data_IF_273515347501
#
_entry.id   IF_273515347501
#
_cell.length_a   1.000
_cell.length_b   1.000
_cell.length_c   1.000
_cell.angle_alpha   90.00
_cell.angle_beta   90.00
_cell.angle_gamma   90.00
#
_symmetry.space_group_name_H-M   'P 1'
#
loop_
_entity.id
_entity.type
_entity.pdbx_description
1 polymer ?
#
# COMPACT_ATOMS: atom_id res chain seq x y z
N UNK A 1 5.68 -13.34 -18.12
CA UNK A 1 5.83 -12.28 -18.80
C UNK A 1 5.65 -11.11 -18.48
N UNK A 2 6.81 -9.89 -17.93
CA UNK A 2 6.50 -8.91 -17.50
C UNK A 2 6.39 -8.09 -18.58
N UNK A 3 5.05 -7.62 -18.86
CA UNK A 3 4.98 -6.26 -19.86
C UNK A 3 5.35 -4.97 -19.94
N UNK A 4 6.42 -4.35 -20.79
CA UNK A 4 7.10 -3.74 -20.67
C UNK A 4 6.04 -2.14 -21.03
N UNK A 5 5.57 -1.71 -19.75
CA UNK A 5 4.49 -0.77 -19.62
C UNK A 5 5.82 0.27 -20.38
N UNK A 6 5.48 1.15 -21.95
CA UNK A 6 6.29 2.51 -22.41
C UNK A 6 5.20 3.90 -21.64
N UNK A 7 6.02 4.16 -20.74
CA UNK A 7 5.78 5.54 -19.77
C UNK A 7 6.30 6.23 -21.30
N UNK A 8 5.24 7.57 -21.46
CA UNK A 8 5.35 8.39 -22.68
C UNK A 8 6.57 8.61 -23.15
N UNK A 9 7.12 8.11 -24.51
CA UNK A 9 8.31 8.44 -25.23
C UNK A 9 9.81 8.38 -24.39
N UNK A 10 9.91 7.59 -23.27
CA UNK A 10 11.58 7.22 -22.71
C UNK A 10 11.32 5.85 -22.18
N UNK A 11 12.55 5.11 -22.76
CA UNK A 11 12.63 4.14 -21.79
C UNK A 11 13.59 4.18 -20.69
N UNK A 12 12.57 3.75 -19.53
CA UNK A 12 13.02 3.65 -18.03
C UNK A 12 13.94 2.38 -18.22
N UNK A 13 15.56 3.00 -17.74
CA UNK A 13 16.12 1.69 -17.31
C UNK A 13 15.97 1.80 -15.82
N UNK A 14 16.23 0.05 -14.97
CA UNK A 14 15.86 0.19 -13.67
C UNK A 14 16.76 1.02 -13.12
N UNK A 15 16.30 1.91 -12.03
CA UNK A 15 16.68 2.89 -11.43
C UNK A 15 16.38 4.50 -11.60
N UNK A 16 15.99 4.89 -12.70
CA UNK A 16 15.30 5.82 -13.02
C UNK A 16 14.29 6.70 -13.63
N UNK A 17 13.99 7.58 -13.81
CA UNK A 17 12.38 8.26 -14.65
C UNK A 17 13.07 9.52 -14.56
N UNK A 18 13.05 10.30 -15.63
CA UNK A 18 13.86 11.26 -16.20
C UNK A 18 12.68 12.16 -16.97
N UNK A 19 12.11 13.37 -16.45
CA UNK A 19 11.45 14.86 -16.34
C UNK A 19 11.78 14.79 -17.63
N UNK A 20 10.82 15.40 -18.61
CA UNK A 20 11.05 16.28 -19.81
C UNK A 20 11.32 17.79 -19.73
N UNK A 21 11.39 17.98 -18.16
CA UNK A 21 12.11 19.70 -17.53
C UNK A 21 12.92 19.47 -16.92
N UNK A 22 13.68 17.91 -16.81
CA UNK A 22 14.89 17.88 -15.93
C UNK A 22 14.67 17.46 -14.78
N UNK A 23 13.46 17.46 -13.79
CA UNK A 23 13.21 16.57 -12.41
C UNK A 23 13.24 15.03 -12.56
N UNK A 24 14.42 14.75 -12.07
CA UNK A 24 15.00 13.40 -11.81
C UNK A 24 14.01 13.01 -10.69
N UNK A 25 12.79 12.00 -10.67
CA UNK A 25 12.72 10.87 -9.71
C UNK A 25 13.45 9.81 -9.57
N UNK A 26 14.17 9.94 -8.36
CA UNK A 26 15.02 8.48 -8.14
C UNK A 26 14.30 7.61 -7.60
N UNK A 27 14.12 6.49 -8.39
CA UNK A 27 13.71 5.36 -8.17
C UNK A 27 14.96 4.77 -7.25
N UNK A 28 14.58 4.83 -6.10
CA UNK A 28 15.67 3.01 -5.49
C UNK A 28 15.02 2.18 -5.59
N UNK A 29 16.02 1.24 -6.91
CA UNK A 29 15.73 0.69 -7.09
C UNK A 29 16.40 -1.18 -7.00
N UNK A 30 17.25 -1.06 -5.38
CA UNK A 30 17.82 -1.92 -4.39
C UNK A 30 16.88 -2.23 -2.81
N UNK A 31 16.55 -3.50 -3.13
CA UNK A 31 15.95 -3.41 -1.61
C UNK A 31 14.60 -3.20 -0.61
N UNK A 32 13.57 -3.12 -2.31
CA UNK A 32 12.40 -3.07 -1.45
C UNK A 32 11.84 -1.74 -0.90
N UNK A 33 12.35 -0.85 -1.25
CA UNK A 33 12.50 0.79 -1.17
C UNK A 33 11.35 0.92 -2.00
N UNK A 34 9.93 1.73 -1.58
CA UNK A 34 9.31 2.57 -2.87
C UNK A 34 10.00 4.08 -3.24
N UNK A 35 9.34 4.32 -4.24
CA UNK A 35 10.60 5.83 -4.79
C UNK A 35 10.19 6.76 -3.75
N UNK A 36 10.64 7.54 -3.16
CA UNK A 36 10.20 8.68 -2.72
C UNK A 36 10.34 9.21 -4.06
N UNK A 37 9.24 10.05 -3.81
CA UNK A 37 9.00 11.17 -4.94
C UNK A 37 9.27 12.42 -3.92
N UNK A 38 9.36 13.70 -5.21
CA UNK A 38 9.16 14.82 -4.79
C UNK A 38 7.84 15.64 -4.67
N UNK A 39 7.23 15.80 -3.52
CA UNK A 39 5.89 16.56 -2.61
C UNK A 39 5.10 15.50 -2.04
N UNK A 40 5.80 14.08 -1.57
CA UNK A 40 5.02 12.86 -0.82
C UNK A 40 5.04 13.70 0.35
N UNK A 41 5.04 14.98 0.97
CA UNK A 41 4.92 16.17 2.25
C UNK A 41 3.15 16.48 2.06
N UNK A 42 3.25 17.05 0.83
CA UNK A 42 2.25 17.51 -0.04
C UNK A 42 1.25 16.56 -0.02
N UNK A 43 1.59 15.49 -0.56
CA UNK A 43 0.27 14.53 -1.14
C UNK A 43 -0.39 14.16 0.11
N UNK A 44 0.27 14.18 1.23
CA UNK A 44 0.20 13.52 2.18
C UNK A 44 -0.93 14.30 3.31
N UNK A 45 -0.32 15.78 2.74
CA UNK A 45 -1.28 17.01 3.27
C UNK A 45 -1.98 17.14 2.60
N UNK A 46 -2.48 17.07 1.90
CA UNK A 46 -3.92 17.18 0.98
C UNK A 46 -4.60 16.05 0.94
N UNK A 47 -3.96 14.27 1.27
CA UNK A 47 -5.03 13.18 2.24
C UNK A 47 -5.60 13.71 3.16
N UNK A 48 -4.93 14.23 4.19
CA UNK A 48 -5.28 14.55 5.58
C UNK A 48 -6.49 15.62 5.16
N UNK A 49 -6.68 16.64 4.84
CA UNK A 49 -7.68 17.45 4.59
C UNK A 49 -8.79 16.63 3.41
N UNK A 50 -9.17 15.22 4.09
CA UNK A 50 -10.65 14.39 3.01
C UNK A 50 -11.09 14.32 4.03
N UNK A 51 -12.36 14.00 3.47
CA UNK A 51 -13.66 13.44 4.57
C UNK A 51 -13.10 12.06 5.56
N UNK A 52 -12.65 11.68 4.04
CA UNK A 52 -12.32 10.16 4.58
C UNK A 52 -11.17 9.33 5.79
N UNK A 53 -10.18 10.61 5.48
CA UNK A 53 -8.79 10.85 6.87
C UNK A 53 -9.59 11.55 7.74
N UNK A 54 -10.54 12.29 8.05
CA UNK A 54 -11.44 12.76 9.33
C UNK A 54 -12.06 11.79 9.79
N UNK A 55 -12.91 11.16 8.95
CA UNK A 55 -13.39 9.85 9.72
C UNK A 55 -12.68 8.65 10.02
N UNK A 56 -11.23 8.61 9.36
CA UNK A 56 -10.57 7.36 10.11
C UNK A 56 -9.89 7.02 11.22
N UNK A 57 -9.96 6.20 11.69
CA UNK A 57 -9.43 5.91 13.17
C UNK A 57 -8.42 5.11 12.66
N UNK A 58 -8.40 4.09 11.85
CA UNK A 58 -7.41 3.07 12.03
C UNK A 58 -6.76 3.13 10.35
N UNK A 59 -5.67 3.11 10.05
CA UNK A 59 -5.15 2.89 8.63
C UNK A 59 -4.23 1.78 9.00
N UNK A 60 -4.42 0.57 7.81
CA UNK A 60 -3.49 -0.01 7.35
C UNK A 60 -2.79 0.96 6.05
N UNK A 61 -1.11 0.78 6.42
CA UNK A 61 -0.26 1.47 5.27
C UNK A 61 1.08 0.37 4.97
N UNK A 62 1.17 0.62 3.42
CA UNK A 62 2.68 -0.03 3.05
C UNK A 62 3.82 0.35 3.82
N UNK A 63 5.03 -0.41 4.07
CA UNK A 63 6.22 0.62 4.58
C UNK A 63 6.75 1.57 3.64
N UNK A 64 6.36 1.54 2.43
CA UNK A 64 7.57 2.00 1.75
C UNK A 64 7.34 3.90 1.97
N UNK A 65 8.71 4.16 1.78
CA UNK A 65 9.33 5.52 1.91
C UNK A 65 8.39 6.56 1.43
N UNK A 66 7.87 6.68 0.26
CA UNK A 66 6.72 7.42 0.05
C UNK A 66 5.33 7.61 0.43
N UNK A 67 5.06 6.57 1.54
CA UNK A 67 4.11 6.64 2.55
C UNK A 67 4.47 7.08 3.95
N UNK A 68 5.36 7.15 4.24
CA UNK A 68 5.81 7.72 5.04
C UNK A 68 5.80 9.02 5.79
N UNK A 69 5.17 10.22 4.85
CA UNK A 69 4.80 11.11 5.52
C UNK A 69 3.11 11.27 5.92
N UNK A 70 2.51 10.33 5.01
CA UNK A 70 1.29 9.59 5.57
C UNK A 70 0.75 8.84 6.88
N UNK A 71 1.46 8.25 6.75
CA UNK A 71 1.92 7.35 8.67
C UNK A 71 2.05 8.10 9.69
N UNK A 72 3.23 9.16 9.49
CA UNK A 72 3.65 10.12 10.59
C UNK A 72 2.40 11.00 10.84
N UNK A 73 1.85 11.63 9.88
CA UNK A 73 -0.20 12.74 9.95
C UNK A 73 -0.45 11.64 10.84
N UNK A 74 -0.59 10.58 10.24
CA UNK A 74 -1.82 9.42 10.81
C UNK A 74 -1.49 9.21 12.27
N UNK A 75 -0.20 9.20 12.75
CA UNK A 75 0.06 9.25 14.27
C UNK A 75 -0.13 10.47 15.21
N UNK A 76 0.38 11.61 14.22
CA UNK A 76 0.38 12.89 14.88
C UNK A 76 -1.37 13.50 15.23
N UNK A 77 -2.06 12.74 14.15
CA UNK A 77 -3.44 12.74 14.19
C UNK A 77 -4.71 12.10 15.26
N UNK A 78 -3.35 10.90 16.19
CA UNK A 78 -4.18 10.05 17.04
C UNK A 78 -4.81 8.99 16.40
N UNK A 79 -4.07 8.64 15.11
CA UNK A 79 -5.12 7.71 14.44
C UNK A 79 -4.14 6.09 14.88
N UNK A 80 -4.53 5.09 14.86
CA UNK A 80 -3.70 3.72 14.80
C UNK A 80 -3.40 3.67 13.38
N UNK A 81 -2.30 3.32 13.51
CA UNK A 81 -1.20 2.67 12.06
C UNK A 81 -0.75 1.30 12.20
N UNK A 82 -1.25 0.34 11.02
CA UNK A 82 -0.97 -1.05 10.63
C UNK A 82 0.19 -1.09 9.86
N UNK A 83 1.37 -1.35 9.92
CA UNK A 83 1.99 -1.29 8.89
C UNK A 83 2.88 -2.80 8.81
N UNK A 84 2.62 -3.20 7.42
CA UNK A 84 2.94 -4.65 7.31
C UNK A 84 4.47 -4.77 7.51
N UNK A 85 4.85 -5.72 8.63
CA UNK A 85 6.39 -6.33 8.15
C UNK A 85 6.96 -6.37 7.36
N UNK A 86 7.65 -6.18 6.54
CA UNK A 86 8.23 -6.87 5.23
C UNK A 86 8.90 -7.86 4.83
N UNK A 87 7.70 -7.90 4.18
CA UNK A 87 7.48 -9.73 3.39
C UNK A 87 6.79 -10.45 3.98
N UNK A 88 6.07 -9.77 5.20
CA UNK A 88 4.71 -10.55 6.33
C UNK A 88 5.48 -11.80 6.58
N UNK A 89 6.77 -11.29 7.30
CA UNK A 89 7.68 -12.45 7.63
C UNK A 89 7.32 -12.63 9.40
N UNK A 90 7.20 -13.74 9.45
CA UNK A 90 6.76 -14.60 11.05
C UNK A 90 5.23 -14.33 11.51
N UNK A 91 4.32 -14.87 12.23
CA UNK A 91 3.31 -14.90 12.88
C UNK A 91 2.51 -13.87 13.03
N UNK A 92 3.34 -12.72 13.26
CA UNK A 92 3.17 -11.44 13.92
C UNK A 92 3.13 -10.19 12.64
N UNK A 93 2.32 -10.53 11.36
CA UNK A 93 2.93 -9.35 10.40
C UNK A 93 2.85 -8.26 10.54
N UNK A 94 2.59 -7.34 10.97
CA UNK A 94 2.05 -6.26 11.67
C UNK A 94 2.50 -6.00 12.68
N UNK A 95 3.15 -4.52 12.35
CA UNK A 95 3.01 -3.44 13.32
C UNK A 95 2.48 -2.72 13.43
N UNK A 96 2.45 -2.40 15.20
CA UNK A 96 0.77 -1.87 15.62
C UNK A 96 0.91 -0.35 16.12
N UNK A 97 1.45 0.60 15.13
CA UNK A 97 1.61 1.75 15.77
C UNK A 97 0.37 2.56 16.38
N UNK A 98 0.44 2.56 17.85
CA UNK A 98 -0.49 3.58 18.82
C UNK A 98 -0.32 4.48 19.26
N UNK A 99 -0.87 5.55 18.35
CA UNK A 99 -0.31 7.03 18.90
C UNK A 99 -0.42 7.12 20.60
N UNK A 100 -0.90 6.84 21.10
CA UNK A 100 -0.58 6.82 22.65
C UNK A 100 0.30 6.32 23.30
N UNK A 101 1.40 5.23 22.50
CA UNK A 101 2.28 4.14 23.43
C UNK A 101 3.41 4.29 22.37
N UNK A 102 3.64 5.40 21.56
CA UNK A 102 4.98 5.65 20.93
C UNK A 102 5.84 5.85 21.76
N UNK A 103 7.14 5.29 22.08
CA UNK A 103 8.40 5.45 22.14
C UNK A 103 9.35 6.49 22.00
N UNK A 104 9.16 6.96 20.48
CA UNK A 104 9.63 7.85 19.37
C UNK A 104 8.30 8.65 19.20
N UNK A 105 9.20 9.87 18.70
CA UNK A 105 8.34 10.89 17.71
C UNK A 105 7.29 9.87 16.20
N UNK A 106 6.19 10.47 16.32
CA UNK A 106 5.69 10.17 15.56
C UNK A 106 6.38 9.72 14.09
N UNK A 107 7.29 11.10 13.53
CA UNK A 107 8.21 11.00 12.40
C UNK A 107 9.18 10.05 12.34
N UNK A 108 9.97 9.35 13.29
CA UNK A 108 10.45 8.14 13.35
C UNK A 108 9.89 6.92 13.50
N UNK A 109 9.03 6.65 14.40
CA UNK A 109 7.77 5.78 14.59
C UNK A 109 7.47 4.81 13.01
N UNK A 110 6.97 5.79 12.13
CA UNK A 110 6.43 5.78 11.30
C UNK A 110 7.33 5.23 9.78
N UNK A 111 8.56 4.94 10.21
CA UNK A 111 10.05 4.11 9.37
C UNK A 111 9.96 2.95 9.72
N UNK A 112 10.13 2.30 8.78
CA UNK A 112 10.45 0.50 8.96
C UNK A 112 11.40 0.45 10.49
N UNK A 113 12.21 0.71 10.34
CA UNK A 113 13.40 1.31 11.82
C UNK A 113 12.59 1.55 12.68
N UNK A 114 12.23 2.41 12.65
CA UNK A 114 11.21 3.41 14.08
C UNK A 114 10.34 2.15 14.58
N UNK A 115 9.16 1.39 13.66
CA UNK A 115 8.07 0.66 14.11
C UNK A 115 9.09 -0.28 14.51
N UNK A 116 10.14 -0.98 13.95
CA UNK A 116 10.30 -2.25 14.62
C UNK A 116 10.95 -1.94 16.26
N UNK A 117 11.21 -0.77 16.85
CA UNK A 117 12.14 -0.60 17.55
C UNK A 117 10.32 0.33 19.08
N UNK A 118 9.53 0.57 18.43
CA UNK A 118 8.36 1.18 18.95
C UNK A 118 7.31 0.59 19.24
N UNK A 119 7.05 0.12 18.18
CA UNK A 119 5.63 -0.81 18.05
C UNK A 119 5.78 -2.44 18.24
N UNK A 120 4.48 -2.50 19.27
CA UNK A 120 4.00 -4.26 18.93
C UNK A 120 4.25 -4.98 17.78
N UNK A 121 4.33 -5.62 17.50
CA UNK A 121 3.92 -6.65 16.61
C UNK A 121 2.60 -7.23 16.54
N UNK A 122 2.35 -7.42 16.12
CA UNK A 122 0.73 -8.03 16.14
C UNK A 122 0.70 -9.52 15.16
N UNK A 123 -0.90 -10.84 15.11
CA UNK A 123 -1.25 -11.09 14.62
C UNK A 123 -2.58 -10.65 14.03
N UNK A 124 -2.90 -10.98 12.82
CA UNK A 124 -4.08 -10.14 11.86
C UNK A 124 -5.36 -10.12 12.72
N UNK A 125 -5.51 -11.08 13.63
CA UNK A 125 -7.25 -11.48 13.99
C UNK A 125 -6.98 -10.26 15.81
N UNK A 126 -5.81 -9.75 16.12
CA UNK A 126 -5.38 -8.51 16.78
C UNK A 126 -5.63 -7.36 16.56
N UNK A 127 -6.00 -7.11 14.88
CA UNK A 127 -6.40 -5.67 14.50
C UNK A 127 -7.67 -5.34 14.59
N UNK A 128 -7.72 -3.92 15.28
CA UNK A 128 -9.41 -3.25 14.55
C UNK A 128 -9.39 -3.51 13.47
N UNK A 129 -10.83 -3.25 12.86
CA UNK A 129 -11.72 -2.67 11.54
C UNK A 129 -10.42 -1.56 11.11
N UNK A 130 -10.31 -1.62 9.56
CA UNK A 130 -9.61 -0.39 8.90
C UNK A 130 -10.36 0.40 8.24
N UNK A 131 -10.35 1.55 8.17
CA UNK A 131 -10.98 2.51 7.91
C UNK A 131 -10.11 3.13 6.62
N UNK A 132 -9.48 3.25 6.28
CA UNK A 132 -8.22 3.88 5.10
C UNK A 132 -7.18 2.67 4.75
N UNK A 133 -6.76 1.78 3.80
CA UNK A 133 -5.85 1.12 3.24
C UNK A 133 -5.12 2.09 2.45
N UNK A 134 -3.78 2.50 2.54
CA UNK A 134 -2.56 3.11 2.27
C UNK A 134 -1.96 2.40 1.58
N UNK A 135 -1.90 2.58 0.09
CA UNK A 135 -1.26 1.61 -0.91
C UNK A 135 -0.11 2.21 -1.70
N UNK A 136 1.64 1.42 -1.64
CA UNK A 136 2.06 1.90 -2.49
C UNK A 136 1.94 1.60 -3.80
N UNK A 137 2.80 2.01 -4.88
CA UNK A 137 2.77 1.89 -6.41
C UNK A 137 3.78 2.55 -7.12
N UNK A 138 4.28 1.63 -8.39
CA UNK A 138 4.70 2.60 -8.92
C UNK A 138 3.90 3.37 -10.20
N UNK A 139 2.78 2.74 -10.52
CA UNK A 139 2.18 3.77 -11.30
C UNK A 139 0.48 3.28 -10.90
N UNK A 140 -0.33 4.20 -11.45
CA UNK A 140 -1.52 4.15 -11.45
C UNK A 140 -2.33 5.02 -12.48
N UNK A 141 -3.69 4.19 -12.66
CA UNK A 141 -4.60 4.54 -14.26
C UNK A 141 -5.25 5.66 -12.75
N UNK A 142 -5.73 6.53 -13.86
CA UNK A 142 -6.74 7.73 -13.36
C UNK A 142 -8.31 6.56 -13.35
N UNK A 143 -8.12 5.32 -13.67
CA UNK A 143 -9.27 4.54 -12.99
C UNK A 143 -8.80 3.60 -11.67
N UNK A 144 -8.30 4.12 -11.34
CA UNK A 144 -7.35 3.18 -9.79
C UNK A 144 -6.65 1.90 -10.24
N UNK A 145 -6.52 1.55 -11.38
CA UNK A 145 -5.65 0.37 -11.45
C UNK A 145 -4.41 0.77 -11.49
N UNK A 146 -3.80 -0.43 -10.63
CA UNK A 146 -2.30 0.33 -10.06
C UNK A 146 -1.31 -0.90 -10.23
N UNK A 147 -0.17 -0.45 -10.92
CA UNK A 147 1.27 -1.46 -11.09
C UNK A 147 1.91 -1.79 -9.22
N UNK A 148 2.10 -2.35 -8.87
CA UNK A 148 2.97 -2.62 -7.71
C UNK A 148 4.31 -3.07 -8.31
N UNK A 149 5.40 -3.28 -7.23
CA UNK A 149 6.74 -3.58 -7.63
C UNK A 149 6.99 -5.21 -8.12
N UNK A 150 5.95 -5.70 -8.28
CA UNK A 150 5.66 -6.89 -8.71
C UNK A 150 6.13 -8.28 -8.03
N UNK A 151 5.54 -8.14 -6.48
CA UNK A 151 5.85 -8.91 -5.30
C UNK A 151 4.50 -9.45 -5.22
N UNK A 152 3.49 -8.70 -5.31
CA UNK A 152 1.96 -8.62 -5.25
C UNK A 152 1.83 -9.00 -3.63
N UNK A 153 2.74 -8.14 -2.46
CA UNK A 153 2.05 -8.06 -1.01
C UNK A 153 1.06 -7.24 -0.86
N UNK A 154 0.81 -6.12 -1.63
CA UNK A 154 -0.22 -4.85 -1.02
C UNK A 154 -1.57 -5.67 -1.01
N UNK A 155 -1.80 -6.69 -2.36
CA UNK A 155 -2.66 -7.53 -2.80
C UNK A 155 -2.91 -8.45 -1.64
N UNK A 156 -1.90 -8.84 -1.44
CA UNK A 156 -1.92 -10.43 -0.75
C UNK A 156 -2.59 -9.73 0.88
N UNK A 157 -1.54 -8.56 1.20
CA UNK A 157 -2.05 -8.04 2.94
C UNK A 157 -3.67 -7.56 2.68
N UNK A 158 -4.32 -6.80 1.29
CA UNK A 158 -5.40 -6.48 1.69
C UNK A 158 -6.36 -8.06 1.56
N UNK A 159 -6.19 -9.08 0.79
CA UNK A 159 -6.66 -9.59 0.78
C UNK A 159 -7.02 -10.86 2.18
N UNK A 160 -5.72 -11.17 2.82
CA UNK A 160 -5.42 -11.64 4.19
C UNK A 160 -6.96 -10.29 4.71
N UNK A 161 -6.29 -9.14 5.09
CA UNK A 161 -7.41 -8.07 6.15
C UNK A 161 -8.73 -8.57 5.51
N UNK A 162 -9.30 -9.13 4.37
CA UNK A 162 -10.74 -8.89 3.74
C UNK A 162 -11.14 -10.48 4.08
N UNK A 163 -10.19 -11.61 4.56
CA UNK A 163 -10.99 -12.60 4.99
C UNK A 163 -10.55 -12.61 6.33
N UNK A 164 -10.09 -11.32 7.14
CA UNK A 164 -10.09 -11.50 8.62
C UNK A 164 -11.28 -10.67 8.60
N UNK A 165 -12.08 -10.27 7.97
CA UNK A 165 -13.30 -9.26 8.37
C UNK A 165 -12.71 -7.31 8.60
N UNK A 166 -11.78 -7.37 8.38
CA UNK A 166 -10.76 -5.90 8.87
C UNK A 166 -11.39 -4.90 7.88
N UNK A 167 -11.68 -5.64 6.64
CA UNK A 167 -11.69 -4.78 5.44
C UNK A 167 -13.53 -4.99 4.42
N UNK A 168 -14.11 -4.04 4.50
CA UNK A 168 -15.31 -4.15 4.46
C UNK A 168 -15.72 -3.06 3.11
N UNK A 169 -17.16 -3.04 3.03
CA UNK A 169 -17.74 -2.07 2.36
C UNK A 169 -17.52 -0.41 2.73
N UNK A 170 -17.24 0.04 3.37
CA UNK A 170 -16.79 1.29 4.11
C UNK A 170 -14.74 1.56 4.05
N UNK A 171 -14.59 0.75 3.24
CA UNK A 171 -12.93 0.67 3.43
C UNK A 171 -12.54 1.20 2.12
N UNK A 172 -11.83 2.89 2.35
CA UNK A 172 -11.64 3.08 1.91
C UNK A 172 -9.81 3.22 0.97
N UNK A 173 -9.85 2.48 -0.07
CA UNK A 173 -8.06 2.40 -0.32
C UNK A 173 -7.51 3.31 -1.17
N UNK A 174 -6.32 3.70 -0.60
CA UNK A 174 -5.44 5.34 -1.31
C UNK A 174 -4.37 5.25 -1.73
N UNK A 175 -3.91 5.65 -2.42
CA UNK A 175 -2.21 6.20 -3.05
C UNK A 175 -1.76 7.53 -2.77
N UNK A 176 -0.77 7.46 -2.63
CA UNK A 176 -0.30 9.46 -2.60
C UNK A 176 0.81 8.35 -3.98
N UNK A 177 0.94 9.44 -4.56
CA UNK A 177 2.12 9.11 -5.98
C UNK A 177 2.27 10.68 -6.55
N UNK A 178 3.63 10.85 -7.51
CA UNK A 178 3.69 11.69 -7.76
C UNK A 178 3.18 11.97 -9.67
N UNK A 179 3.07 13.14 -9.96
CA UNK A 179 2.40 13.59 -11.09
C UNK A 179 2.58 12.15 -12.54
N UNK A 180 3.74 11.71 -12.42
CA UNK A 180 4.55 11.54 -13.48
C UNK A 180 4.28 10.13 -12.84
N UNK A 181 3.81 9.23 -12.06
CA UNK A 181 3.16 7.65 -11.95
C UNK A 181 1.48 7.62 -12.67
N UNK A 182 1.37 8.47 -12.97
CA UNK A 182 -0.08 8.89 -13.19
C UNK A 182 -0.06 7.89 -14.70
N UNK A 183 -1.15 7.25 -15.09
CA UNK A 183 -1.77 6.78 -16.30
C UNK A 183 -3.10 7.27 -16.66
N UNK A 184 -3.89 7.47 -18.02
CA UNK A 184 -4.39 7.48 -18.17
C UNK A 184 -5.65 6.36 -18.32
N UNK A 185 -6.76 6.30 -18.00
CA UNK A 185 -7.35 5.05 -17.63
C UNK A 185 -7.43 3.70 -18.95
N UNK A 186 -7.29 2.53 -18.39
CA UNK A 186 -6.68 1.64 -18.93
C UNK A 186 -5.67 0.89 -19.26
N UNK A 187 -4.83 2.53 -18.74
CA UNK A 187 -2.97 2.31 -19.51
C UNK A 187 -2.63 1.30 -18.33
N UNK A 188 -2.86 0.52 -17.45
CA UNK A 188 -2.86 -0.41 -16.65
C UNK A 188 -3.55 -1.37 -16.26
N UNK A 189 -2.99 -3.12 -17.30
CA UNK A 189 -4.17 -3.85 -16.94
C UNK A 189 -3.93 -4.47 -15.24
N UNK A 190 -5.33 -4.95 -15.32
CA UNK A 190 -5.68 -5.81 -14.10
C UNK A 190 -5.55 -6.72 -14.16
N UNK A 191 -5.52 -8.10 -12.92
CA UNK A 191 -5.63 -9.21 -13.47
C UNK A 191 -6.94 -9.16 -11.99
N UNK A 192 -7.58 -10.27 -11.96
CA UNK A 192 -8.43 -10.61 -10.62
C UNK A 192 -8.20 -10.31 -9.42
N UNK A 193 -7.40 -10.58 -8.98
CA UNK A 193 -6.37 -10.24 -7.27
C UNK A 193 -6.07 -9.31 -7.31
N UNK A 194 -6.11 -7.94 -8.32
CA UNK A 194 -5.28 -6.36 -8.00
C UNK A 194 -6.59 -5.78 -7.41
N UNK A 195 -6.23 -4.96 -6.21
CA UNK A 195 -6.65 -4.12 -5.59
C UNK A 195 -6.94 -2.63 -6.17
N UNK A 196 -7.98 -2.40 -7.26
CA UNK A 196 -7.64 -0.75 -7.47
C UNK A 196 -8.06 -0.32 -6.27
N UNK A 197 -7.88 1.67 -6.29
CA UNK A 197 -7.81 2.19 -5.43
C UNK A 197 -8.88 3.58 -5.56
N UNK A 198 -9.46 3.77 -4.51
CA UNK A 198 -10.86 4.37 -4.97
C UNK A 198 -10.33 5.88 -4.92
N UNK A 199 -9.12 6.61 -4.48
CA UNK A 199 -8.37 8.27 -3.98
C UNK A 199 -7.07 7.70 -4.82
N UNK A 200 -6.57 8.55 -5.60
CA UNK A 200 -5.45 9.12 -6.27
C UNK A 200 -4.95 9.89 -5.51
N UNK A 201 -3.66 10.22 -4.99
CA UNK A 201 -3.58 11.88 -4.68
C UNK A 201 -2.22 11.87 -4.52
N UNK A 202 -2.13 13.21 -5.45
CA UNK A 202 -0.68 13.68 -5.70
C UNK A 202 -0.52 15.20 -4.92
N UNK A 203 0.91 15.28 -5.30
CA UNK A 203 1.05 16.69 -4.93
C UNK A 203 -0.21 18.17 -4.94
N UNK A 204 -0.52 17.82 -6.72
CA UNK A 204 -1.22 19.15 -7.02
C UNK A 204 -2.77 18.63 -7.29
N UNK A 205 -3.47 17.48 -7.05
CA UNK A 205 -4.91 17.19 -7.32
C UNK A 205 -4.85 15.77 -6.45
N UNK A 206 -6.30 15.72 -6.42
CA UNK A 206 -6.80 14.53 -6.14
C UNK A 206 -8.07 13.78 -7.32
N UNK A 207 -7.99 12.36 -7.57
CA UNK A 207 -8.32 11.56 -8.73
C UNK A 207 -9.41 10.98 -7.54
N UNK A 208 -10.36 11.24 -7.77
CA UNK A 208 -11.22 10.29 -7.72
C UNK A 208 -11.66 9.29 -8.22
N UNK A 209 -11.65 8.13 -8.13
CA UNK A 209 -11.38 6.58 -9.04
C UNK A 209 -13.06 5.84 -8.96
N UNK A 210 -13.32 6.46 -7.81
CA UNK A 210 -14.86 5.04 -7.62
C UNK A 210 -15.57 4.91 -8.64
N UNK A 211 -16.24 5.84 -9.28
CA UNK A 211 -16.99 5.70 -10.33
C UNK A 211 -16.74 4.53 -11.87
N UNK A 212 -15.33 5.00 -11.89
CA UNK A 212 -14.57 4.37 -12.85
C UNK A 212 -13.59 3.09 -12.59
N UNK A 213 -13.45 2.38 -11.36
CA UNK A 213 -12.69 1.39 -10.96
C UNK A 213 -13.25 0.45 -11.22
N UNK A 214 -12.74 -0.40 -11.02
CA UNK A 214 -12.67 -1.95 -11.36
C UNK A 214 -13.58 -2.65 -10.04
N UNK A 215 -14.36 -3.08 -9.90
CA UNK A 215 -14.76 -4.01 -8.91
C UNK A 215 -13.81 -4.57 -8.34
N UNK A 216 -13.52 -4.16 -6.62
CA UNK A 216 -12.24 -4.84 -5.55
C UNK A 216 -12.83 -6.29 -5.88
N UNK A 217 -11.81 -7.47 -5.69
CA UNK A 217 -11.53 -8.49 -5.49
C UNK A 217 -12.51 -8.81 -4.25
N UNK A 218 -13.55 -10.05 -4.70
CA UNK A 218 -13.74 -10.61 -3.60
C UNK A 218 -12.91 -10.87 -2.30
N UNK A 219 -13.43 -10.65 -1.11
CA UNK A 219 -12.48 -11.19 0.13
C UNK A 219 -11.75 -12.60 0.28
N UNK A 220 -10.72 -12.65 0.55
CA UNK A 220 -10.56 -13.38 0.60
C UNK A 220 -9.09 -14.23 -0.57
N UNK A 221 -8.48 -15.11 0.02
CA UNK A 221 -6.74 -15.30 -0.91
C UNK A 221 -7.22 -16.02 -2.20
N UNK A 222 -6.64 -15.99 -2.92
CA UNK A 222 -6.76 -16.56 -4.30
C UNK A 222 -6.02 -17.75 -4.35
N UNK A 223 -5.89 -18.86 -3.88
CA UNK A 223 -4.96 -19.79 -3.64
C UNK A 223 -4.36 -20.35 -4.80
N UNK A 224 -5.12 -20.56 -6.15
CA UNK A 224 -4.58 -20.99 -7.65
C UNK A 224 -3.39 -19.70 -8.27
N UNK A 225 -3.71 -18.86 -7.63
CA UNK A 225 -3.21 -17.51 -7.88
C UNK A 225 -1.13 -17.64 -7.48
N UNK A 226 -1.01 -18.43 -6.14
CA UNK A 226 -0.01 -18.43 -5.59
C UNK A 226 1.02 -19.54 -5.44
N UNK A 227 2.52 -19.24 -5.81
CA UNK A 227 3.22 -20.36 -5.94
C UNK A 227 3.49 -20.97 -4.51
N UNK A 228 3.67 -21.99 -4.74
CA UNK A 228 3.82 -22.67 -3.50
C UNK A 228 5.22 -22.60 -2.36
N UNK A 229 6.15 -21.98 -3.26
CA UNK A 229 7.17 -21.32 -2.87
C UNK A 229 7.11 -19.90 -1.61
N UNK A 230 5.79 -19.33 -2.89
CA UNK A 230 5.13 -17.70 -1.86
C UNK A 230 4.37 -18.54 -0.90
N UNK A 231 3.60 -19.41 -0.68
CA UNK A 231 3.12 -20.36 0.35
C UNK A 231 4.18 -20.45 1.18
N UNK A 232 4.88 -20.92 1.16
CA UNK A 232 6.21 -21.57 2.15
C UNK A 232 7.15 -20.64 2.94
N UNK A 233 7.14 -18.88 2.35
CA UNK A 233 7.55 -18.31 2.47
C UNK A 233 7.19 -17.44 3.14
N UNK A 234 5.88 -17.14 3.17
CA UNK A 234 4.95 -16.35 3.94
C UNK A 234 3.99 -17.22 5.52
N UNK A 235 4.43 -17.03 7.01
CA UNK A 235 4.25 -18.13 7.58
C UNK A 235 2.74 -17.95 8.24
N UNK A 236 2.16 -16.87 7.99
CA UNK A 236 0.80 -16.86 7.42
C UNK A 236 -0.51 -17.51 6.87
N UNK A 237 0.44 -17.52 5.62
CA UNK A 237 -0.22 -18.28 4.14
C UNK A 237 0.14 -19.33 4.48
N UNK A 238 1.33 -20.00 5.12
CA UNK A 238 1.74 -21.63 4.83
C UNK A 238 0.89 -21.87 6.26
N UNK A 239 -0.02 -21.13 7.10
CA UNK A 239 -0.70 -21.78 8.57
C UNK A 239 -2.09 -22.04 8.04
N UNK A 240 -2.71 -20.90 6.91
CA UNK A 240 -4.05 -20.90 6.19
C UNK A 240 -4.28 -21.74 5.28
N UNK A 241 -2.85 -22.19 4.24
CA UNK A 241 -2.64 -22.82 3.52
C UNK A 241 -2.95 -24.70 4.55
N UNK A 242 -2.11 -24.75 5.59
CA UNK A 242 -2.25 -25.76 6.05
C UNK A 242 -3.93 -26.47 6.82
N UNK A 243 -4.19 -25.44 7.01
CA UNK A 243 -6.14 -25.34 7.83
C UNK A 243 -6.98 -25.66 6.71
N UNK A 244 -6.82 -25.73 5.44
CA UNK A 244 -7.99 -26.07 4.42
C UNK A 244 -8.64 -27.04 4.39
N UNK A 245 -9.94 -27.54 4.09
CA UNK A 245 -10.47 -28.80 4.14
C UNK A 245 -10.31 -29.57 2.55
N UNK A 246 -9.82 -29.13 1.89
CA UNK A 246 -9.72 -29.34 0.33
C UNK A 246 -8.51 -29.25 -0.03
N UNK A 247 -7.79 -30.41 0.98
CA UNK A 247 -5.93 -30.21 0.02
C UNK A 247 -5.90 -31.35 -0.85
#
# INVERSE_FOLDING_TARGET
MISRITLGASVATPGSVIHRDGRAARWAASNGIAAIFSGAEAAAERLRGLPEWRNARTLKANPDSAQLPVRQRALEDGKTVYMAVPRLAGPEPFFALDPDHLSESPRKAASISGAARSARKVALAELAPVDLVVVGCVAVGEDGARLGKGGGFADLEFALAGAAGLIGPGTVAVTTVHELQLQPAGGIPLAEHDVPVDLVITPDRIIDCRDRRAPRPVAGIRWPELTPEKIAAIPLLAAEWAGRPDR
#
